data_IF_818105406452
#
_entry.id   IF_818105406452
#
_cell.length_a   1.000
_cell.length_b   1.000
_cell.length_c   1.000
_cell.angle_alpha   90.00
_cell.angle_beta   90.00
_cell.angle_gamma   90.00
#
_symmetry.space_group_name_H-M   'P 1'
#
loop_
_entity.id
_entity.type
_entity.pdbx_description
1 polymer ?
#
# COMPACT_ATOMS: atom_id res chain seq x y z
N UNK A 1 -16.63 -14.48 -31.68
CA UNK A 1 -15.57 -13.33 -33.06
C UNK A 1 -16.93 -12.18 -32.49
N UNK A 2 -16.36 -11.08 -31.75
CA UNK A 2 -16.98 -10.15 -31.02
C UNK A 2 -17.16 -8.67 -32.12
N UNK A 3 -18.08 -8.18 -32.23
CA UNK A 3 -18.04 -7.22 -33.44
C UNK A 3 -18.26 -5.82 -32.00
N UNK A 4 -16.88 -4.98 -32.52
CA UNK A 4 -16.65 -3.78 -31.66
C UNK A 4 -17.14 -2.49 -32.90
N UNK A 5 -18.56 -1.69 -32.19
CA UNK A 5 -18.64 -0.54 -32.26
C UNK A 5 -18.41 1.06 -31.82
N UNK A 6 -17.90 0.16 -30.57
CA UNK A 6 -18.20 1.49 -29.91
C UNK A 6 -16.70 1.41 -28.77
N UNK A 7 -15.92 2.31 -28.01
CA UNK A 7 -15.44 2.49 -26.76
C UNK A 7 -15.75 1.56 -25.84
N UNK A 8 -17.26 1.54 -25.81
CA UNK A 8 -17.75 1.00 -24.78
C UNK A 8 -17.88 -0.48 -24.84
N UNK A 9 -18.08 -1.21 -26.13
CA UNK A 9 -17.89 -2.73 -26.07
C UNK A 9 -16.69 -3.46 -25.57
N UNK A 10 -15.42 -2.53 -26.05
CA UNK A 10 -13.97 -2.55 -25.74
C UNK A 10 -13.97 -3.04 -23.94
N UNK A 11 -14.55 -1.96 -23.63
CA UNK A 11 -14.62 -1.96 -22.14
C UNK A 11 -15.08 -3.58 -21.26
N UNK A 12 -16.56 -3.66 -22.01
CA UNK A 12 -17.41 -4.68 -21.33
C UNK A 12 -16.56 -5.93 -22.05
N UNK A 13 -15.88 -6.29 -22.86
CA UNK A 13 -15.10 -7.32 -23.65
C UNK A 13 -13.92 -7.34 -22.16
N UNK A 14 -12.80 -6.11 -22.18
CA UNK A 14 -11.75 -6.34 -21.36
C UNK A 14 -12.53 -6.96 -19.78
N UNK A 15 -13.62 -6.39 -19.30
CA UNK A 15 -13.78 -6.78 -18.16
C UNK A 15 -14.29 -8.28 -17.88
N UNK A 16 -14.62 -9.29 -19.23
CA UNK A 16 -15.04 -10.53 -19.50
C UNK A 16 -14.03 -11.22 -19.70
N UNK A 17 -12.94 -10.68 -20.07
CA UNK A 17 -11.87 -11.88 -21.47
C UNK A 17 -10.82 -12.20 -19.96
N UNK A 18 -10.59 -13.17 -20.42
CA UNK A 18 -9.38 -13.45 -19.43
C UNK A 18 -7.82 -13.18 -20.35
N UNK A 19 -7.04 -12.36 -19.76
CA UNK A 19 -5.62 -11.81 -20.29
C UNK A 19 -5.00 -13.07 -20.81
N UNK A 20 -4.50 -13.27 -21.90
CA UNK A 20 -3.17 -14.11 -21.76
C UNK A 20 -2.23 -13.58 -20.84
N UNK A 21 -0.90 -14.98 -20.78
CA UNK A 21 -0.33 -14.92 -19.71
C UNK A 21 0.46 -14.28 -18.99
N UNK A 22 0.02 -12.91 -19.95
CA UNK A 22 1.43 -12.25 -19.50
C UNK A 22 0.75 -10.87 -18.56
N UNK A 23 -0.58 -11.31 -17.65
CA UNK A 23 -1.61 -10.82 -16.76
C UNK A 23 -0.51 -11.28 -15.34
N UNK A 24 -0.41 -11.67 -15.38
CA UNK A 24 0.27 -12.18 -13.92
C UNK A 24 1.87 -11.79 -13.74
N UNK A 25 2.63 -11.31 -14.79
CA UNK A 25 3.68 -11.36 -15.02
C UNK A 25 3.60 -9.23 -14.44
N UNK A 26 2.31 -8.91 -15.38
CA UNK A 26 2.40 -7.13 -15.15
C UNK A 26 1.85 -7.07 -13.44
N UNK A 27 1.25 -8.08 -13.00
CA UNK A 27 0.47 -7.98 -11.79
C UNK A 27 2.09 -7.79 -10.98
N UNK A 28 2.80 -9.16 -10.78
CA UNK A 28 4.08 -8.98 -10.37
C UNK A 28 5.05 -7.43 -10.33
N UNK A 29 4.95 -7.27 -11.58
CA UNK A 29 5.64 -6.11 -11.75
C UNK A 29 5.20 -4.68 -11.18
N UNK A 30 4.25 -5.12 -10.91
CA UNK A 30 3.22 -3.44 -10.63
C UNK A 30 3.37 -3.56 -8.73
N UNK A 31 3.07 -4.74 -8.35
CA UNK A 31 3.23 -5.36 -7.32
C UNK A 31 4.96 -4.73 -6.35
N UNK A 32 5.71 -5.13 -7.10
CA UNK A 32 6.96 -4.71 -6.77
C UNK A 32 7.30 -3.75 -6.09
N UNK A 33 6.54 -2.41 -6.76
CA UNK A 33 6.86 -0.75 -6.62
C UNK A 33 6.20 -0.99 -4.65
N UNK A 34 5.21 -1.79 -4.50
CA UNK A 34 4.88 -1.90 -3.03
C UNK A 34 5.47 -2.72 -1.98
N UNK A 35 6.25 -3.82 -3.09
CA UNK A 35 7.40 -4.61 -1.99
C UNK A 35 8.30 -3.74 -1.72
N UNK A 36 8.67 -2.59 -2.29
CA UNK A 36 10.38 -1.71 -2.36
C UNK A 36 9.67 -0.49 -1.40
N UNK A 37 7.96 0.05 -1.18
CA UNK A 37 7.65 0.48 0.04
C UNK A 37 7.43 0.19 1.16
N UNK A 38 7.40 -0.85 1.22
CA UNK A 38 7.36 -1.44 2.59
C UNK A 38 8.69 -2.45 2.87
N UNK A 39 9.83 -2.16 2.16
CA UNK A 39 11.11 -2.66 2.22
C UNK A 39 12.39 -1.31 2.57
N UNK A 40 11.90 0.10 2.27
CA UNK A 40 12.29 0.72 2.30
C UNK A 40 12.00 1.30 3.81
N UNK A 41 10.64 1.31 3.55
CA UNK A 41 9.86 1.79 5.14
C UNK A 41 10.72 1.18 6.59
N UNK A 42 10.56 -0.71 6.39
CA UNK A 42 10.94 -1.25 7.40
C UNK A 42 12.44 -1.65 7.60
N UNK A 43 13.56 -1.31 6.76
CA UNK A 43 15.00 -1.22 6.81
C UNK A 43 15.11 -0.45 7.65
N UNK A 44 14.86 0.92 7.71
CA UNK A 44 15.10 2.34 8.70
C UNK A 44 14.69 1.53 10.14
N UNK A 45 12.92 1.58 10.01
CA UNK A 45 12.57 0.66 11.59
C UNK A 45 13.44 0.10 12.30
N UNK A 46 14.61 -0.74 11.69
CA UNK A 46 15.10 -2.23 12.22
C UNK A 46 16.28 -1.45 12.41
N UNK A 47 16.81 -0.14 11.94
CA UNK A 47 18.27 0.19 11.89
C UNK A 47 18.09 1.67 12.96
N UNK A 48 17.43 1.69 13.87
CA UNK A 48 16.94 3.34 14.13
C UNK A 48 18.17 3.48 15.34
N UNK A 49 18.31 2.39 15.79
CA UNK A 49 19.93 2.09 16.90
C UNK A 49 21.21 2.57 16.35
N UNK A 50 21.10 2.50 15.20
CA UNK A 50 22.83 2.76 14.44
C UNK A 50 22.66 4.21 13.70
N UNK A 51 20.88 4.35 13.35
CA UNK A 51 21.29 5.90 12.75
C UNK A 51 21.00 6.82 13.92
N UNK A 52 21.22 6.79 15.34
CA UNK A 52 20.67 7.76 16.18
C UNK A 52 21.95 7.47 17.01
N UNK A 53 22.84 6.35 16.82
CA UNK A 53 24.02 7.22 17.18
C UNK A 53 24.87 7.43 16.58
N UNK A 54 24.62 7.46 14.99
CA UNK A 54 25.71 7.77 13.87
C UNK A 54 25.43 8.94 13.92
N UNK A 55 24.25 9.53 13.57
CA UNK A 55 24.09 10.78 13.61
C UNK A 55 23.48 11.70 15.06
N UNK A 56 23.84 11.09 16.23
CA UNK A 56 23.15 11.92 17.15
C UNK A 56 21.92 11.87 17.34
N UNK A 57 20.76 11.16 17.11
CA UNK A 57 19.45 12.04 17.16
C UNK A 57 18.39 11.58 18.35
N UNK A 58 18.51 12.97 18.59
CA UNK A 58 16.89 12.79 19.46
C UNK A 58 16.16 11.93 19.00
N UNK A 59 14.66 11.73 20.44
CA UNK A 59 13.79 10.81 20.27
C UNK A 59 13.09 11.68 18.47
N UNK A 60 12.21 13.49 19.08
CA UNK A 60 11.73 14.09 17.83
C UNK A 60 12.75 14.10 16.41
N UNK A 61 13.96 14.44 16.07
CA UNK A 61 14.82 13.70 15.50
C UNK A 61 14.20 12.44 14.80
N UNK A 62 14.60 11.56 15.45
CA UNK A 62 14.58 10.43 15.15
C UNK A 62 13.09 9.95 13.90
N UNK A 63 11.76 10.90 14.84
CA UNK A 63 10.69 10.70 14.56
C UNK A 63 10.27 11.25 12.99
N UNK A 64 11.54 13.08 12.80
CA UNK A 64 11.58 13.53 11.78
C UNK A 64 12.00 12.46 10.64
N UNK A 65 12.91 11.83 10.90
CA UNK A 65 13.47 10.95 9.85
C UNK A 65 13.04 10.02 9.58
N UNK A 66 11.83 9.22 10.62
CA UNK A 66 11.04 8.31 9.97
C UNK A 66 9.88 8.66 9.37
N UNK A 67 9.39 9.91 9.43
CA UNK A 67 8.34 10.56 8.47
C UNK A 67 8.62 11.47 7.42
N UNK A 68 9.66 11.73 7.40
CA UNK A 68 10.24 11.95 6.20
C UNK A 68 9.75 11.70 4.91
N UNK A 69 9.70 10.12 4.68
CA UNK A 69 8.94 9.19 3.61
C UNK A 69 7.81 9.07 3.20
N UNK A 70 6.89 9.24 4.36
CA UNK A 70 5.14 9.60 3.99
C UNK A 70 4.88 10.76 3.98
N UNK A 71 5.86 11.60 4.67
CA UNK A 71 5.23 12.91 4.55
C UNK A 71 5.75 13.40 2.43
N UNK A 72 6.84 13.20 2.20
CA UNK A 72 6.80 12.95 0.70
C UNK A 72 5.96 12.16 -0.03
N UNK A 73 5.43 10.68 0.44
CA UNK A 73 4.44 9.91 -0.29
C UNK A 73 3.34 10.84 -0.14
N UNK A 74 2.67 11.74 0.63
CA UNK A 74 1.51 12.55 0.32
C UNK A 74 1.38 13.31 -0.75
N UNK A 75 2.58 14.57 -0.54
CA UNK A 75 2.80 14.64 -2.04
C UNK A 75 3.17 14.02 -3.14
N UNK A 76 3.18 12.98 -3.12
CA UNK A 76 3.08 12.18 -4.37
C UNK A 76 1.97 11.29 -4.84
N UNK A 77 1.45 10.99 -4.27
CA UNK A 77 -0.32 10.82 -3.95
C UNK A 77 -0.63 11.64 -4.58
N UNK A 78 -0.88 12.82 -4.35
CA UNK A 78 -1.51 13.88 -4.72
C UNK A 78 -1.43 14.33 -6.38
N UNK A 79 -0.22 14.17 -6.84
CA UNK A 79 -0.15 14.36 -8.07
C UNK A 79 -0.45 13.29 -8.97
N UNK A 80 -0.15 11.71 -8.41
CA UNK A 80 0.52 10.93 -9.32
C UNK A 80 -0.81 10.29 -10.29
N UNK A 81 -2.00 10.30 -9.42
CA UNK A 81 -3.31 9.88 -10.09
C UNK A 81 -3.48 11.27 -11.75
N UNK A 82 -3.22 12.55 -11.34
CA UNK A 82 -3.71 13.30 -12.16
C UNK A 82 -2.61 13.24 -13.58
N UNK A 83 -1.01 13.30 -13.16
CA UNK A 83 0.14 13.13 -14.06
C UNK A 83 -0.22 11.39 -14.79
N UNK A 84 -0.73 10.58 -14.13
CA UNK A 84 -0.82 9.29 -15.04
C UNK A 84 -1.95 9.01 -15.76
N UNK A 85 -3.35 9.81 -15.77
CA UNK A 85 -3.40 10.52 -16.48
C UNK A 85 -3.51 11.14 -17.52
N UNK A 86 -2.51 11.86 -17.42
CA UNK A 86 -1.91 12.77 -18.67
C UNK A 86 -1.07 12.36 -19.35
N UNK A 87 -0.23 11.46 -18.54
CA UNK A 87 1.17 11.10 -19.52
C UNK A 87 0.95 9.25 -19.64
N UNK A 88 0.25 8.68 -19.08
CA UNK A 88 -0.29 7.01 -18.98
C UNK A 88 0.52 6.54 -18.13
N UNK A 89 0.01 5.44 -17.57
CA UNK A 89 0.70 4.66 -16.35
C UNK A 89 1.91 3.75 -16.61
N UNK A 90 2.35 3.59 -17.54
CA UNK A 90 3.72 2.64 -17.78
C UNK A 90 4.75 4.06 -17.47
N UNK A 91 4.24 4.98 -18.22
CA UNK A 91 5.46 5.95 -17.94
C UNK A 91 5.79 6.62 -16.72
N UNK A 92 4.71 6.58 -15.81
CA UNK A 92 4.83 7.08 -14.28
C UNK A 92 5.12 6.37 -13.56
N UNK A 93 4.66 5.08 -13.70
CA UNK A 93 5.31 3.53 -12.79
C UNK A 93 7.01 3.74 -13.31
N UNK A 94 7.27 3.81 -14.36
CA UNK A 94 8.40 3.62 -14.79
C UNK A 94 9.39 4.78 -14.26
N UNK A 95 9.09 5.98 -14.36
CA UNK A 95 9.97 7.40 -13.65
C UNK A 95 9.82 7.25 -12.12
N UNK A 96 8.87 7.04 -11.37
CA UNK A 96 8.78 6.32 -10.52
C UNK A 96 9.84 5.58 -9.49
N UNK A 97 10.04 4.50 -10.27
CA UNK A 97 11.20 3.25 -10.03
C UNK A 97 12.96 3.71 -10.38
N UNK A 98 12.82 4.74 -11.41
CA UNK A 98 13.91 5.45 -11.61
C UNK A 98 14.96 6.29 -10.53
N UNK A 99 13.77 7.29 -9.87
CA UNK A 99 13.58 8.06 -9.24
C UNK A 99 14.24 7.07 -7.63
N UNK A 100 13.32 6.33 -7.29
CA UNK A 100 13.99 5.13 -6.20
C UNK A 100 15.48 4.75 -6.67
N UNK A 101 15.30 4.31 -7.53
CA UNK A 101 16.87 4.34 -7.60
C UNK A 101 17.90 5.01 -7.25
N UNK A 102 17.95 6.15 -7.74
CA UNK A 102 18.48 7.16 -7.48
C UNK A 102 18.60 7.40 -5.98
N UNK A 103 17.56 7.84 -5.51
CA UNK A 103 17.73 7.98 -4.14
C UNK A 103 17.73 6.94 -2.77
N UNK A 104 17.03 6.11 -2.94
CA UNK A 104 17.99 4.79 -2.37
C UNK A 104 19.76 4.32 -2.52
N UNK A 105 20.40 5.13 -3.48
CA UNK A 105 21.69 4.93 -3.47
C UNK A 105 21.61 6.24 -2.74
N UNK A 106 21.40 7.66 -3.05
CA UNK A 106 21.59 8.65 -2.33
C UNK A 106 21.32 8.70 -1.08
N UNK A 107 20.73 7.51 -0.42
CA UNK A 107 20.32 7.63 0.93
C UNK A 107 21.33 6.76 1.47
N UNK A 108 21.55 5.52 0.88
CA UNK A 108 22.92 4.54 1.42
C UNK A 108 24.34 5.46 1.62
N UNK A 109 24.07 5.82 0.54
CA UNK A 109 25.71 6.83 0.78
C UNK A 109 26.03 8.10 1.24
N UNK A 110 24.88 8.62 2.00
CA UNK A 110 24.61 9.92 2.95
C UNK A 110 25.66 9.95 3.90
N UNK A 111 26.25 11.16 3.66
CA UNK A 111 27.35 11.30 4.29
C UNK A 111 26.66 12.64 5.64
N UNK A 112 25.94 13.23 5.70
CA UNK A 112 24.93 13.77 6.74
C UNK A 112 23.41 13.55 6.88
N UNK A 113 22.91 14.09 7.75
CA UNK A 113 21.31 13.53 8.21
C UNK A 113 20.19 14.74 7.17
N UNK A 114 20.80 15.90 6.45
CA UNK A 114 20.24 16.60 5.43
C UNK A 114 19.99 15.67 4.16
N UNK A 115 21.51 14.67 3.67
CA UNK A 115 21.17 14.66 2.69
C UNK A 115 20.45 13.19 2.41
N UNK A 116 20.74 12.37 3.75
CA UNK A 116 19.37 11.51 4.14
C UNK A 116 18.18 11.78 4.04
N UNK A 117 17.71 12.65 4.92
CA UNK A 117 16.58 13.12 4.80
C UNK A 117 15.82 13.65 3.58
N UNK A 118 16.69 14.38 2.49
CA UNK A 118 16.09 15.29 1.31
C UNK A 118 15.91 13.35 0.62
N UNK A 119 17.02 12.40 0.49
CA UNK A 119 16.87 11.47 -0.35
C UNK A 119 15.39 10.64 0.37
N UNK A 120 15.29 10.73 1.27
CA UNK A 120 14.16 9.92 2.36
C UNK A 120 12.73 10.86 1.23
N UNK A 121 12.76 12.16 1.73
CA UNK A 121 11.51 12.98 1.16
C UNK A 121 11.19 12.41 -0.44
N UNK A 122 12.19 12.49 -1.22
CA UNK A 122 12.33 12.37 -2.68
C UNK A 122 11.82 10.75 -3.37
N UNK A 123 12.05 9.60 -2.46
CA UNK A 123 11.74 8.32 -2.43
C UNK A 123 10.65 8.43 -2.25
N UNK A 124 10.34 9.03 -1.13
CA UNK A 124 8.61 9.22 -0.54
C UNK A 124 7.69 9.66 -1.80
N UNK A 125 7.80 10.59 -2.09
CA UNK A 125 7.35 11.67 -3.04
C UNK A 125 7.49 10.19 -4.46
N UNK A 126 8.04 9.12 -5.22
CA UNK A 126 8.17 8.61 -5.95
C UNK A 126 7.01 7.58 -5.24
N UNK A 127 7.18 7.07 -4.26
CA UNK A 127 6.40 5.98 -3.85
C UNK A 127 4.83 6.49 -3.99
N UNK A 128 4.84 7.63 -3.57
CA UNK A 128 3.71 8.13 -3.55
C UNK A 128 2.79 8.32 -4.73
N UNK A 129 3.44 8.84 -5.56
CA UNK A 129 3.03 9.00 -7.15
C UNK A 129 2.87 7.64 -7.75
N UNK A 130 3.74 6.34 -7.31
CA UNK A 130 3.61 5.27 -8.20
C UNK A 130 1.84 4.25 -7.39
N UNK A 131 2.05 4.71 -6.25
CA UNK A 131 1.02 3.37 -5.28
C UNK A 131 -0.70 3.55 -5.77
N UNK A 132 -0.98 5.34 -5.91
CA UNK A 132 -2.86 5.17 -6.65
C UNK A 132 -2.80 4.39 -8.39
N UNK A 133 -1.66 4.78 -8.74
CA UNK A 133 -1.25 4.51 -10.18
C UNK A 133 -1.39 3.10 -10.19
N UNK A 134 -0.90 2.19 -9.31
CA UNK A 134 -0.18 0.86 -9.25
C UNK A 134 -1.95 0.13 -9.22
N UNK A 135 -2.15 0.66 -8.37
CA UNK A 135 -3.72 -0.15 -7.61
C UNK A 135 -4.80 0.32 -8.90
N UNK A 136 -4.74 1.33 -9.34
CA UNK A 136 -5.71 1.43 -10.66
C UNK A 136 -5.74 0.58 -11.77
N UNK A 137 -3.75 0.68 -12.06
CA UNK A 137 -3.89 -0.15 -13.03
C UNK A 137 -3.82 -1.67 -13.03
N UNK A 138 -4.13 -2.01 -11.55
CA UNK A 138 -3.99 -3.89 -11.45
C UNK A 138 -5.61 -3.52 -11.24
N UNK A 139 -6.63 -2.52 -10.52
CA UNK A 139 -7.81 -3.01 -11.28
C UNK A 139 -8.35 -3.17 -12.46
N UNK A 140 -7.65 -1.82 -13.64
CA UNK A 140 -7.93 -2.02 -15.25
C UNK A 140 -6.78 -3.03 -15.41
N UNK A 141 -6.74 -3.58 -15.41
CA UNK A 141 -6.06 -5.62 -15.97
C UNK A 141 -6.60 -6.71 -15.78
N UNK A 142 -7.38 -6.15 -14.31
CA UNK A 142 -8.10 -7.93 -13.97
C UNK A 142 -9.56 -7.90 -14.16
N UNK A 143 -9.88 -9.15 -14.47
CA UNK A 143 -11.67 -9.17 -14.79
C UNK A 143 -12.00 -9.48 -13.52
N UNK A 144 -13.28 -8.73 -14.07
CA UNK A 144 -14.65 -8.24 -12.68
C UNK A 144 -14.58 -9.18 -11.79
N UNK A 145 -14.32 -10.17 -11.82
CA UNK A 145 -14.08 -11.40 -10.20
C UNK A 145 -13.05 -11.11 -9.57
N UNK A 146 -12.10 -11.06 -10.15
CA UNK A 146 -10.93 -10.92 -9.24
C UNK A 146 -9.80 -9.16 -9.20
N UNK A 147 -10.75 -8.47 -9.38
CA UNK A 147 -10.23 -7.19 -9.17
C UNK A 147 -10.15 -6.95 -7.54
N UNK A 148 -11.17 -7.22 -6.79
CA UNK A 148 -10.72 -6.66 -5.52
C UNK A 148 -9.28 -7.74 -4.85
N UNK A 149 -9.85 -9.22 -5.15
CA UNK A 149 -8.77 -9.91 -4.33
C UNK A 149 -7.30 -9.90 -5.24
N UNK A 150 -7.17 -9.02 -6.53
CA UNK A 150 -5.88 -9.22 -7.32
C UNK A 150 -5.48 -7.18 -6.24
N UNK A 151 -6.47 -6.43 -6.40
CA UNK A 151 -6.07 -5.40 -5.24
C UNK A 151 -5.42 -5.55 -4.07
N UNK A 152 -6.25 -6.92 -3.40
CA UNK A 152 -5.70 -6.93 -2.02
C UNK A 152 -4.34 -7.63 -1.73
N UNK A 153 -3.80 -8.71 -2.99
CA UNK A 153 -2.66 -8.78 -2.63
C UNK A 153 -1.10 -8.29 -2.43
N UNK A 154 -1.71 -6.36 -2.81
CA UNK A 154 -0.65 -5.94 -2.37
C UNK A 154 -0.36 -5.59 -0.59
N UNK A 155 -1.39 -6.32 -0.03
CA UNK A 155 -0.84 -6.42 1.77
C UNK A 155 -0.76 -7.70 2.09
N UNK A 156 -0.02 -8.47 1.10
CA UNK A 156 0.20 -9.98 1.35
C UNK A 156 2.01 -9.56 0.48
N UNK A 157 1.93 -8.68 -0.58
CA UNK A 157 3.48 -8.71 -0.96
C UNK A 157 4.13 -7.20 -0.07
N UNK A 158 2.98 -7.04 0.86
CA UNK A 158 3.79 -5.17 2.16
C UNK A 158 4.56 -6.60 2.95
N UNK A 159 3.70 -7.58 3.44
CA UNK A 159 4.23 -8.17 4.66
C UNK A 159 5.57 -9.27 4.14
N UNK A 160 5.52 -9.54 2.76
CA UNK A 160 6.54 -10.52 2.10
C UNK A 160 7.87 -9.74 2.28
N UNK A 161 7.41 -8.37 1.84
CA UNK A 161 8.49 -7.68 2.22
C UNK A 161 9.40 -7.21 3.29
N UNK A 162 8.70 -7.31 4.38
CA UNK A 162 8.81 -6.51 5.93
C UNK A 162 9.63 -8.20 6.57
N UNK A 163 9.43 -9.43 6.11
CA UNK A 163 10.35 -10.58 5.92
C UNK A 163 11.73 -10.90 5.64
N UNK A 164 11.09 -10.61 4.26
CA UNK A 164 12.56 -10.01 3.27
C UNK A 164 13.38 -9.32 3.90
N UNK A 165 13.26 -8.35 4.12
CA UNK A 165 14.40 -6.69 4.57
C UNK A 165 14.56 -7.70 5.75
N UNK A 166 13.86 -7.97 6.76
CA UNK A 166 14.42 -8.46 8.32
C UNK A 166 15.38 -9.62 8.01
N UNK A 167 15.53 -10.51 6.67
CA UNK A 167 16.15 -11.38 6.22
C UNK A 167 17.69 -10.91 5.44
N UNK A 168 17.28 -9.69 4.88
CA UNK A 168 18.45 -9.57 4.33
C UNK A 168 19.21 -8.21 5.51
N UNK A 169 18.29 -8.06 6.59
CA UNK A 169 19.24 -7.16 7.86
C UNK A 169 20.30 -8.60 7.96
N UNK A 170 19.86 -9.79 8.45
CA UNK A 170 20.58 -10.55 9.30
C UNK A 170 21.18 -11.22 8.73
N UNK A 171 21.00 -11.49 7.20
CA UNK A 171 22.43 -11.94 6.26
C UNK A 171 23.62 -11.05 6.30
N UNK A 172 23.45 -9.15 5.65
CA UNK A 172 24.30 -8.25 6.30
C UNK A 172 24.85 -8.50 7.96
N UNK A 173 24.19 -8.69 8.90
CA UNK A 173 24.57 -8.87 10.34
C UNK A 173 25.55 -9.77 10.56
N UNK A 174 25.34 -10.57 9.75
CA UNK A 174 26.29 -12.11 9.80
C UNK A 174 27.36 -12.01 9.22
N UNK A 175 27.49 -11.36 7.76
CA UNK A 175 28.71 -10.70 7.46
C UNK A 175 29.67 -10.30 7.67
N UNK A 176 29.38 -9.27 9.02
CA UNK A 176 30.01 -8.80 9.61
C UNK A 176 29.99 -6.93 9.30
N UNK A 177 29.24 -6.86 8.44
CA UNK A 177 28.84 -5.50 7.98
C UNK A 177 29.38 -4.24 8.89
N UNK A 178 29.15 -4.41 10.40
CA UNK A 178 29.15 -3.95 11.17
C UNK A 178 28.14 -2.41 11.69
N UNK A 179 29.25 -1.37 11.48
CA UNK A 179 28.47 0.39 11.77
C UNK A 179 27.98 0.79 10.08
N UNK A 180 28.20 0.09 9.08
CA UNK A 180 27.64 0.10 7.67
C UNK A 180 26.63 -0.26 7.13
N UNK A 181 25.63 -1.51 8.40
CA UNK A 181 24.84 -2.50 8.17
C UNK A 181 23.84 -1.54 7.73
N UNK A 182 23.28 -0.68 8.07
CA UNK A 182 22.06 0.24 7.27
C UNK A 182 22.70 0.83 5.76
N UNK A 183 23.46 1.02 5.58
CA UNK A 183 24.02 1.51 4.18
C UNK A 183 23.52 0.63 3.49
N UNK A 184 24.27 -0.92 3.50
CA UNK A 184 24.54 -1.73 2.49
C UNK A 184 22.68 -2.47 2.52
N UNK A 185 22.03 -2.22 4.27
CA UNK A 185 20.04 -2.86 3.89
C UNK A 185 20.01 -1.94 2.93
N UNK A 186 19.78 -0.64 2.98
CA UNK A 186 19.03 0.62 2.10
C UNK A 186 19.93 0.53 0.50
N UNK A 187 20.87 0.25 0.26
CA UNK A 187 21.95 0.08 -0.92
C UNK A 187 21.20 -0.87 -1.47
N UNK A 188 20.42 -2.48 -1.27
CA UNK A 188 20.01 -3.59 -1.42
C UNK A 188 18.64 -3.35 -2.16
N UNK A 189 17.83 -2.27 -1.20
CA UNK A 189 16.82 -1.63 -1.90
C UNK A 189 16.78 -0.86 -3.48
N UNK A 190 17.88 -0.54 -3.59
CA UNK A 190 18.07 0.21 -4.77
C UNK A 190 18.67 -0.60 -5.76
N UNK A 191 19.52 -1.55 -5.60
CA UNK A 191 19.49 -2.82 -6.52
C UNK A 191 18.12 -3.66 -6.58
N UNK A 192 16.95 -3.93 -5.81
CA UNK A 192 15.86 -4.08 -6.34
C UNK A 192 15.19 -3.22 -7.08
N UNK A 193 15.38 -1.91 -6.96
CA UNK A 193 14.38 -1.13 -7.80
C UNK A 193 14.81 -0.94 -9.07
N UNK A 194 16.84 -1.34 -9.11
CA UNK A 194 16.79 -1.46 -10.86
C UNK A 194 16.49 -2.29 -11.58
N UNK A 195 16.57 -4.10 -10.74
CA UNK A 195 16.19 -4.71 -11.62
C UNK A 195 14.67 -4.64 -11.56
N UNK A 196 13.75 -4.64 -10.81
CA UNK A 196 12.07 -3.84 -11.30
C UNK A 196 11.91 -2.73 -12.49
N UNK A 197 12.99 -1.71 -12.12
CA UNK A 197 12.67 -0.72 -13.17
C UNK A 197 13.26 -1.12 -14.62
N UNK A 198 14.38 -2.35 -14.83
CA UNK A 198 15.18 -2.77 -16.16
C UNK A 198 13.50 -3.92 -16.60
N UNK A 199 13.12 -4.12 -16.02
CA UNK A 199 11.89 -5.39 -15.98
C UNK A 199 10.78 -4.35 -16.36
N UNK A 200 10.08 -3.34 -15.86
CA UNK A 200 9.38 -2.72 -16.14
C UNK A 200 9.09 -1.89 -17.65
N UNK A 201 10.70 -1.25 -17.57
CA UNK A 201 10.92 -0.67 -18.94
C UNK A 201 10.49 -1.84 -20.53
N UNK A 202 10.99 -3.19 -20.09
CA UNK A 202 11.00 -4.39 -21.20
C UNK A 202 9.79 -4.66 -21.51
N UNK A 203 8.98 -4.83 -20.54
CA UNK A 203 7.64 -6.16 -20.48
C UNK A 203 6.55 -4.96 -19.77
N UNK A 204 6.60 -4.31 -19.17
CA UNK A 204 5.32 -2.75 -18.90
C UNK A 204 5.09 -2.57 -20.05
N UNK A 205 3.64 -2.85 -20.14
CA UNK A 205 2.41 -2.51 -21.30
C UNK A 205 1.53 -1.20 -20.60
N UNK A 206 0.88 -0.07 -21.90
CA UNK A 206 0.30 0.75 -21.32
C UNK A 206 -1.09 0.05 -20.45
N UNK A 207 -2.10 0.77 -20.07
CA UNK A 207 -3.03 0.26 -19.78
C UNK A 207 -4.02 0.53 -20.34
N UNK A 208 -5.12 -0.60 -20.79
CA UNK A 208 -5.64 -0.99 -21.93
C UNK A 208 -6.90 0.39 -21.74
N UNK A 209 -7.65 0.63 -20.22
CA UNK A 209 -8.53 1.49 -20.04
C UNK A 209 -7.52 3.00 -20.47
N UNK A 210 -6.12 3.35 -20.54
CA UNK A 210 -5.95 4.48 -21.02
C UNK A 210 -5.81 4.62 -22.35
N UNK A 211 -5.42 3.30 -23.00
CA UNK A 211 -5.08 3.22 -24.54
C UNK A 211 -6.52 3.51 -25.12
N UNK A 212 -7.97 2.73 -24.59
CA UNK A 212 -9.08 2.94 -25.46
C UNK A 212 -9.51 4.30 -24.64
N UNK A 213 -8.96 5.12 -23.67
CA UNK A 213 -9.53 6.37 -23.44
C UNK A 213 -9.01 7.52 -24.64
N UNK A 214 -7.67 7.48 -24.67
CA UNK A 214 -6.10 8.49 -25.50
C UNK A 214 -5.98 8.35 -26.56
N UNK A 215 -6.15 6.91 -27.64
CA UNK A 215 -6.45 6.59 -28.88
C UNK A 215 -7.54 6.37 -29.83
N UNK A 216 -7.23 6.25 -31.04
CA UNK A 216 -8.52 5.87 -31.90
C UNK A 216 -9.28 4.44 -31.59
N UNK A 217 -10.31 4.09 -32.24
CA UNK A 217 -11.19 3.16 -32.10
C UNK A 217 -10.34 1.84 -32.49
N UNK A 218 -10.11 2.25 -33.44
CA UNK A 218 -9.11 1.18 -34.32
C UNK A 218 -7.86 0.57 -34.04
N UNK A 219 -6.88 1.50 -33.04
CA UNK A 219 -5.81 1.21 -32.26
C UNK A 219 -6.24 0.33 -31.04
N UNK A 220 -7.12 1.11 -30.53
CA UNK A 220 -7.40 0.80 -29.25
C UNK A 220 -8.06 -1.01 -29.62
N UNK A 221 -8.90 -1.37 -30.69
CA UNK A 221 -9.12 -2.37 -30.89
C UNK A 221 -7.71 -3.67 -31.44
N UNK A 222 -6.69 -3.20 -31.91
CA UNK A 222 -5.82 -3.65 -32.28
C UNK A 222 -4.91 -3.99 -31.02
N UNK A 223 -4.81 -3.05 -29.91
CA UNK A 223 -4.52 -3.18 -28.37
C UNK A 223 -4.94 -3.95 -28.01
N UNK A 224 -6.30 -4.35 -27.58
CA UNK A 224 -6.65 -5.39 -26.98
C UNK A 224 -6.94 -6.61 -27.37
N UNK A 225 -7.22 -7.03 -29.00
CA UNK A 225 -6.86 -8.28 -29.54
C UNK A 225 -5.34 -9.09 -29.10
N UNK A 226 -4.37 -7.99 -29.51
CA UNK A 226 -3.17 -8.06 -29.32
C UNK A 226 -2.59 -8.72 -27.74
N UNK A 227 -3.30 -8.27 -26.82
CA UNK A 227 -3.36 -8.17 -25.24
C UNK A 227 -4.25 -9.34 -24.87
N UNK A 228 -5.64 -9.61 -25.17
CA UNK A 228 -6.32 -10.58 -25.03
C UNK A 228 -6.94 -11.64 -25.44
N UNK A 229 -7.34 -12.81 -24.80
CA UNK A 229 -7.91 -13.56 -26.11
C UNK A 229 -9.36 -13.63 -26.55
N UNK A 230 -9.30 -12.59 -27.54
CA UNK A 230 -10.40 -12.31 -27.80
C UNK A 230 -10.22 -12.25 -29.46
N UNK A 231 -10.96 -12.55 -30.15
CA UNK A 231 -11.06 -12.37 -31.41
C UNK A 231 -12.16 -11.32 -31.85
N UNK A 232 -11.86 -10.07 -32.03
CA UNK A 232 -12.45 -8.84 -32.33
C UNK A 232 -12.45 -8.60 -33.70
N UNK A 233 -13.86 -8.28 -34.07
CA UNK A 233 -13.97 -7.71 -35.39
C UNK A 233 -14.46 -5.94 -35.60
N UNK A 234 -13.61 -4.99 -36.48
CA UNK A 234 -14.00 -3.54 -36.19
C UNK A 234 -15.17 -3.85 -37.17
N UNK A 235 -16.61 -3.09 -36.52
CA UNK A 235 -17.46 -2.83 -37.66
C UNK A 235 -18.03 -1.63 -37.78
N UNK A 236 -17.77 -0.99 -38.45
CA UNK A 236 -18.08 0.30 -39.05
C UNK A 236 -16.71 1.31 -39.07
N UNK A 237 -17.05 2.37 -40.67
CA UNK A 237 -16.22 3.25 -40.35
C UNK A 237 -15.72 4.14 -39.24
N UNK A 238 -14.82 4.38 -38.77
CA UNK A 238 -14.08 5.29 -38.06
C UNK A 238 -14.56 6.91 -37.82
N UNK A 239 -16.38 7.03 -38.34
CA UNK A 239 -15.85 8.56 -37.74
C UNK A 239 -15.97 8.56 -36.50
N UNK A 240 -15.25 9.80 -36.23
CA UNK A 240 -14.91 11.02 -34.96
C UNK A 240 -16.46 10.91 -34.24
N UNK A 241 -16.64 9.94 -33.59
CA UNK A 241 -17.74 10.11 -32.43
C UNK A 241 -17.43 11.72 -31.67
N UNK A 242 -17.63 12.50 -31.43
CA UNK A 242 -17.34 13.28 -30.78
C UNK A 242 -17.02 13.29 -29.81
N UNK A 243 -15.94 13.56 -28.76
CA UNK A 243 -15.35 13.50 -27.42
C UNK A 243 -16.85 14.07 -26.72
N UNK A 244 -17.69 13.20 -26.18
CA UNK A 244 -18.24 13.63 -25.19
C UNK A 244 -17.11 14.12 -24.31
N UNK A 245 -16.78 15.43 -23.83
CA UNK A 245 -16.71 16.04 -22.72
C UNK A 245 -16.92 15.46 -21.68
N UNK A 246 -16.90 14.17 -21.39
CA UNK A 246 -17.52 13.46 -19.37
C UNK A 246 -16.58 14.85 -18.78
N UNK A 247 -16.89 16.19 -18.67
CA UNK A 247 -16.64 16.86 -17.72
C UNK A 247 -15.41 15.89 -16.98
N UNK A 248 -14.57 16.55 -16.47
CA UNK A 248 -13.76 15.62 -15.85
C UNK A 248 -14.05 15.75 -14.36
N UNK A 249 -14.23 14.50 -14.14
CA UNK A 249 -15.28 14.14 -12.36
C UNK A 249 -14.35 14.88 -11.62
N UNK A 250 -14.73 15.64 -11.06
CA UNK A 250 -14.37 16.87 -10.24
C UNK A 250 -14.46 15.79 -8.67
N UNK A 251 -13.21 15.95 -8.18
CA UNK A 251 -13.48 15.51 -6.56
C UNK A 251 -14.25 15.84 -5.49
N UNK A 252 -15.05 17.04 -5.73
CA UNK A 252 -16.31 17.94 -5.37
C UNK A 252 -17.20 16.67 -5.59
N UNK A 253 -17.77 15.73 -6.05
CA UNK A 253 -18.44 15.09 -6.41
C UNK A 253 -18.81 13.58 -5.45
N UNK A 254 -17.45 13.41 -5.34
CA UNK A 254 -17.20 12.48 -3.82
C UNK A 254 -17.95 13.07 -2.90
N UNK A 255 -17.93 14.18 -2.48
CA UNK A 255 -18.82 14.81 -1.29
C UNK A 255 -20.43 15.01 -2.08
N UNK A 256 -21.25 14.42 -2.79
CA UNK A 256 -22.27 14.51 -2.66
C UNK A 256 -23.05 13.65 -1.59
N UNK A 257 -24.12 13.96 -1.50
CA UNK A 257 -24.70 13.28 -0.52
C UNK A 257 -24.98 11.82 -0.97
N UNK A 258 -24.88 11.14 -1.99
CA UNK A 258 -25.05 9.56 -2.71
C UNK A 258 -23.81 8.76 -2.15
N UNK A 259 -22.55 9.81 -2.58
CA UNK A 259 -21.43 9.01 -1.92
C UNK A 259 -20.64 9.61 -0.83
N UNK A 260 -21.40 10.26 -0.38
CA UNK A 260 -20.54 11.07 1.22
C UNK A 260 -20.52 9.51 2.05
N UNK A 261 -21.49 8.90 2.72
CA UNK A 261 -21.01 7.86 3.41
C UNK A 261 -20.02 6.86 2.63
N UNK A 262 -19.51 6.73 1.44
CA UNK A 262 -18.82 5.52 1.13
C UNK A 262 -17.65 6.45 0.93
N UNK A 263 -17.26 7.52 0.46
CA UNK A 263 -15.77 8.07 0.51
C UNK A 263 -15.33 8.20 2.36
N UNK A 264 -16.45 8.82 3.64
CA UNK A 264 -15.95 8.89 4.29
C UNK A 264 -16.13 7.31 5.37
N UNK A 265 -16.20 6.38 5.08
CA UNK A 265 -16.40 5.16 5.52
C UNK A 265 -14.78 4.50 4.98
N UNK A 266 -14.58 4.65 3.72
CA UNK A 266 -13.35 4.58 3.10
C UNK A 266 -11.93 5.48 3.54
N UNK A 267 -12.22 6.39 3.86
CA UNK A 267 -11.17 7.36 3.81
C UNK A 267 -10.96 7.19 5.65
N UNK A 268 -11.53 6.72 6.57
CA UNK A 268 -11.70 7.33 7.95
C UNK A 268 -11.06 5.51 7.64
N UNK A 269 -11.67 4.74 7.38
CA UNK A 269 -10.47 2.77 7.77
C UNK A 269 -9.49 3.23 6.84
N UNK A 270 -9.24 3.81 6.20
CA UNK A 270 -7.68 3.79 5.54
C UNK A 270 -6.66 4.49 6.26
N UNK A 271 -7.21 5.56 6.99
CA UNK A 271 -6.29 6.59 7.38
C UNK A 271 -5.95 6.06 9.30
N UNK A 272 -7.17 5.42 9.54
CA UNK A 272 -7.23 4.71 11.07
C UNK A 272 -6.11 3.47 10.97
N UNK A 273 -6.24 2.99 9.97
CA UNK A 273 -5.36 1.52 9.83
C UNK A 273 -3.72 1.96 9.51
N UNK A 274 -4.10 3.59 8.92
CA UNK A 274 -2.24 3.58 8.43
C UNK A 274 -2.34 4.34 9.82
N UNK A 275 -2.46 4.68 10.62
CA UNK A 275 -2.30 5.48 11.80
C UNK A 275 -1.59 4.20 12.94
N UNK A 276 -3.11 3.08 12.87
CA UNK A 276 -2.33 2.03 13.55
C UNK A 276 -1.46 0.97 13.90
N UNK A 277 -1.22 0.91 12.44
CA UNK A 277 0.01 0.09 11.48
C UNK A 277 1.33 0.78 11.93
N UNK A 278 1.41 2.00 11.41
CA UNK A 278 2.78 2.88 11.11
C UNK A 278 2.78 3.40 12.85
N UNK A 279 2.11 3.56 13.66
CA UNK A 279 2.37 4.21 15.15
C UNK A 279 2.93 2.51 15.98
N UNK A 280 2.55 1.24 15.60
CA UNK A 280 2.48 0.10 15.98
C UNK A 280 3.33 -0.79 15.30
N UNK A 281 2.91 -1.09 14.20
CA UNK A 281 4.16 -2.39 13.17
C UNK A 281 4.48 -2.13 12.45
N UNK A 282 5.35 -1.00 12.91
CA UNK A 282 6.34 -0.52 11.77
C UNK A 282 7.73 -0.60 13.22
N UNK A 283 6.92 -0.16 14.64
CA UNK A 283 8.08 -0.14 15.42
C UNK A 283 8.25 -1.60 16.02
N UNK A 284 7.64 -2.76 15.58
CA UNK A 284 7.58 -4.12 16.06
C UNK A 284 8.85 -4.49 16.76
N UNK A 285 10.52 -3.95 15.57
CA UNK A 285 11.51 -4.26 16.12
C UNK A 285 11.82 -3.53 17.52
N UNK A 286 11.35 -2.51 17.73
CA UNK A 286 11.56 -1.79 19.21
C UNK A 286 10.94 -2.35 20.48
N UNK A 287 9.26 -2.84 20.09
CA UNK A 287 8.50 -3.37 20.72
C UNK A 287 9.51 -4.90 21.07
N UNK A 288 10.11 -5.29 20.19
CA UNK A 288 10.66 -7.26 20.41
C UNK A 288 11.76 -6.76 21.63
N UNK A 289 12.35 -5.51 21.50
CA UNK A 289 13.05 -5.60 22.66
C UNK A 289 12.69 -5.77 24.09
N UNK A 290 11.49 -5.19 24.07
CA UNK A 290 10.77 -5.54 25.76
C UNK A 290 10.18 -6.52 25.46
N UNK A 291 9.60 -7.44 24.96
CA UNK A 291 9.16 -8.84 25.12
C UNK A 291 9.58 -10.18 24.40
N UNK A 292 10.34 -10.22 23.28
CA UNK A 292 11.11 -10.93 22.67
C UNK A 292 12.27 -11.64 23.33
N UNK A 293 13.09 -10.33 23.26
CA UNK A 293 15.11 -10.47 23.36
C UNK A 293 15.61 -9.59 23.14
N UNK A 294 16.77 -9.21 24.26
CA UNK A 294 17.13 -7.79 24.01
C UNK A 294 18.62 -7.91 23.00
N UNK A 295 18.78 -9.73 22.71
CA UNK A 295 19.56 -9.78 21.81
C UNK A 295 19.19 -9.33 20.20
N UNK A 296 20.37 -8.61 19.33
CA UNK A 296 19.88 -8.33 18.12
C UNK A 296 19.55 -8.99 17.34
N UNK A 297 20.02 -10.19 17.17
CA UNK A 297 19.52 -11.30 16.14
C UNK A 297 18.44 -12.21 16.61
N UNK A 298 18.01 -12.39 17.69
CA UNK A 298 16.80 -12.62 18.28
C UNK A 298 15.44 -11.42 18.22
N UNK A 299 15.66 -10.28 18.28
CA UNK A 299 14.84 -9.11 17.83
C UNK A 299 14.68 -9.60 16.67
N UNK A 300 15.58 -9.20 15.45
CA UNK A 300 15.40 -9.45 13.84
C UNK A 300 14.82 -10.97 13.61
N UNK A 301 15.01 -12.08 14.46
CA UNK A 301 14.41 -13.11 14.12
C UNK A 301 12.98 -13.25 14.31
N UNK A 302 12.43 -12.56 15.84
CA UNK A 302 11.32 -12.23 16.32
C UNK A 302 10.85 -11.41 15.56
N UNK A 303 11.10 -10.76 15.07
CA UNK A 303 10.15 -9.41 14.50
C UNK A 303 9.91 -10.32 12.83
N UNK A 304 10.96 -11.65 12.01
CA UNK A 304 10.77 -12.01 10.77
C UNK A 304 9.50 -12.94 11.11
N UNK A 305 9.33 -13.23 12.11
CA UNK A 305 8.38 -14.44 12.79
C UNK A 305 6.82 -14.10 13.02
N UNK A 306 7.18 -12.82 13.44
CA UNK A 306 5.23 -12.11 13.96
C UNK A 306 4.78 -11.70 12.33
N UNK A 307 5.79 -11.46 11.92
CA UNK A 307 5.20 -10.83 10.90
C UNK A 307 4.67 -12.15 9.55
N UNK A 308 5.22 -13.33 9.73
CA UNK A 308 4.36 -14.26 8.97
C UNK A 308 3.08 -14.45 9.04
N UNK A 309 2.68 -13.91 10.33
CA UNK A 309 1.04 -13.94 10.63
C UNK A 309 0.29 -12.71 10.14
N UNK A 310 1.35 -11.61 9.98
CA UNK A 310 1.00 -10.59 8.52
C UNK A 310 0.62 -11.21 7.19
N UNK A 311 1.44 -12.10 7.09
CA UNK A 311 0.99 -12.23 5.66
C UNK A 311 -0.13 -13.52 5.79
N UNK A 312 -0.03 -14.64 6.58
CA UNK A 312 -1.43 -15.01 6.48
C UNK A 312 -2.58 -14.65 6.43
N UNK A 313 -2.71 -13.14 7.82
CA UNK A 313 -4.04 -12.19 7.67
C UNK A 313 -4.30 -11.80 6.50
N UNK A 314 -3.54 -11.61 5.87
CA UNK A 314 -3.47 -11.14 4.25
C UNK A 314 -4.09 -11.85 3.26
N UNK A 315 -3.60 -12.98 3.50
CA UNK A 315 -4.06 -13.79 2.43
C UNK A 315 -5.51 -14.07 2.96
N UNK A 316 -5.38 -14.00 4.58
CA UNK A 316 -7.07 -15.10 5.02
C UNK A 316 -8.08 -13.40 4.23
N UNK A 317 -7.62 -12.73 4.57
CA UNK A 317 -8.80 -11.30 4.63
C UNK A 317 -8.96 -11.60 3.08
N UNK A 318 -7.95 -11.66 2.04
CA UNK A 318 -7.86 -11.95 0.98
C UNK A 318 -9.42 -12.41 -0.02
N UNK A 319 -8.83 -13.79 0.50
CA UNK A 319 -9.83 -14.56 0.06
C UNK A 319 -11.24 -14.74 0.44
N UNK A 320 -10.97 -13.92 1.53
CA UNK A 320 -12.78 -14.07 2.57
C UNK A 320 -13.32 -12.76 1.75
N UNK A 321 -12.81 -11.35 1.58
CA UNK A 321 -13.60 -10.34 0.94
C UNK A 321 -14.93 -11.07 0.49
N UNK A 322 -15.00 -11.76 -0.81
CA UNK A 322 -16.23 -11.51 -1.50
C UNK A 322 -17.71 -12.53 -0.88
N UNK A 323 -16.87 -13.41 0.35
CA UNK A 323 -17.81 -14.63 0.96
C UNK A 323 -18.12 -13.69 1.97
N UNK A 324 -17.27 -13.17 3.06
CA UNK A 324 -18.03 -12.33 4.61
C UNK A 324 -18.29 -10.67 4.39
N UNK A 325 -17.74 -10.08 2.95
CA UNK A 325 -17.78 -8.95 2.87
C UNK A 325 -17.05 -7.59 3.84
N UNK A 326 -16.48 -6.61 2.93
CA UNK A 326 -15.61 -5.71 3.25
C UNK A 326 -15.85 -4.96 4.82
N UNK A 327 -16.90 -4.61 5.05
CA UNK A 327 -17.78 -4.08 6.35
C UNK A 327 -17.21 -5.16 7.41
N UNK A 328 -17.83 -6.41 7.41
CA UNK A 328 -17.37 -7.28 8.28
C UNK A 328 -16.15 -7.94 8.81
N UNK A 329 -15.51 -8.13 7.62
CA UNK A 329 -13.85 -8.17 7.70
C UNK A 329 -12.55 -6.91 8.31
N UNK A 330 -13.38 -5.66 8.18
CA UNK A 330 -12.92 -4.42 8.84
C UNK A 330 -13.42 -4.39 9.98
N UNK A 331 -14.23 -5.04 10.78
CA UNK A 331 -15.09 -4.92 11.81
C UNK A 331 -14.26 -6.32 12.63
N UNK A 332 -14.18 -6.81 12.26
CA UNK A 332 -12.87 -8.28 13.05
C UNK A 332 -12.03 -7.79 12.82
N UNK A 333 -11.09 -7.51 12.25
CA UNK A 333 -10.11 -6.64 11.88
C UNK A 333 -9.92 -5.58 13.24
N UNK A 334 -10.22 -4.77 13.33
CA UNK A 334 -10.00 -4.02 14.47
C UNK A 334 -10.47 -4.52 15.56
N UNK A 335 -11.59 -5.11 15.77
CA UNK A 335 -11.66 -5.82 17.17
C UNK A 335 -10.48 -6.80 17.41
N UNK A 336 -9.89 -7.81 16.82
CA UNK A 336 -8.40 -8.30 16.82
C UNK A 336 -7.76 -7.64 17.36
N UNK A 337 -6.99 -6.46 16.39
CA UNK A 337 -6.24 -5.19 16.84
C UNK A 337 -5.98 -4.77 18.56
N UNK A 338 -7.78 -4.26 18.25
CA UNK A 338 -8.06 -3.59 19.77
C UNK A 338 -7.60 -4.92 20.76
N UNK A 339 -7.93 -5.34 20.82
CA UNK A 339 -8.15 -6.99 22.05
C UNK A 339 -6.26 -7.31 22.32
N UNK A 340 -5.89 -7.15 21.05
CA UNK A 340 -4.02 -7.11 20.76
C UNK A 340 -3.37 -6.42 21.67
N UNK A 341 -3.76 -5.24 21.03
CA UNK A 341 -3.02 -3.74 21.89
C UNK A 341 -3.67 -3.79 23.61
N UNK A 342 -4.44 -4.02 23.82
CA UNK A 342 -5.20 -3.78 24.90
C UNK A 342 -4.59 -5.00 25.99
N UNK A 343 -4.54 -6.18 25.48
CA UNK A 343 -4.03 -7.28 26.50
C UNK A 343 -2.40 -7.07 26.53
N UNK A 344 -1.48 -6.49 25.13
CA UNK A 344 0.13 -6.33 25.69
C UNK A 344 0.34 -5.12 26.47
N UNK A 345 -0.38 -4.20 26.29
CA UNK A 345 -0.73 -2.59 27.00
C UNK A 345 -0.73 -3.64 28.70
N UNK A 346 -2.01 -3.84 29.16
CA UNK A 346 -1.87 -4.30 30.58
C UNK A 346 -1.16 -5.15 30.85
N UNK A 347 -1.00 -6.60 30.26
CA UNK A 347 -0.14 -7.80 30.77
C UNK A 347 0.66 -8.13 30.41
N UNK A 348 1.57 -7.26 29.79
CA UNK A 348 2.87 -7.41 29.20
C UNK A 348 4.43 -8.04 30.15
N UNK A 349 3.53 -7.38 31.44
CA UNK A 349 4.78 -7.47 32.42
C UNK A 349 4.45 -9.13 33.12
N UNK A 350 3.20 -9.31 32.91
CA UNK A 350 2.32 -10.63 33.59
C UNK A 350 2.54 -11.94 32.82
N UNK A 351 2.45 -11.24 31.44
CA UNK A 351 2.18 -13.19 30.55
C UNK A 351 3.86 -13.64 30.27
N UNK A 352 3.67 -14.76 30.04
CA UNK A 352 5.08 -15.02 29.39
C UNK A 352 5.50 -14.69 27.87
N UNK A 353 6.81 -14.52 27.23
CA UNK A 353 6.92 -13.80 26.30
C UNK A 353 6.30 -14.66 25.04
N UNK A 354 5.55 -16.10 25.23
CA UNK A 354 5.61 -16.98 24.10
C UNK A 354 3.99 -16.21 24.03
N UNK A 355 3.39 -16.27 24.95
CA UNK A 355 1.42 -15.55 24.99
C UNK A 355 1.97 -13.79 24.19
N UNK A 356 3.11 -13.18 24.79
CA UNK A 356 2.93 -11.70 24.74
C UNK A 356 3.06 -11.66 23.10
N UNK A 357 4.22 -12.14 22.66
CA UNK A 357 4.62 -12.82 21.29
C UNK A 357 3.55 -13.11 20.27
N UNK A 358 2.37 -14.03 20.69
CA UNK A 358 0.76 -14.55 20.28
C UNK A 358 0.20 -12.82 20.12
N UNK A 359 0.17 -11.83 21.11
CA UNK A 359 -0.84 -10.90 20.64
C UNK A 359 -0.12 -9.70 19.83
N UNK A 360 1.44 -9.93 19.92
CA UNK A 360 1.80 -9.01 18.50
C UNK A 360 1.82 -9.73 17.65
N UNK A 361 1.59 -10.91 17.31
CA UNK A 361 0.80 -11.50 15.86
C UNK A 361 -0.41 -11.07 15.60
N UNK A 362 -1.27 -11.40 16.24
CA UNK A 362 -2.49 -11.34 16.68
C UNK A 362 -2.88 -10.40 16.01
N UNK A 363 -2.18 -9.12 16.68
CA UNK A 363 -2.33 -7.59 15.93
C UNK A 363 -2.07 -7.50 14.69
N UNK A 364 -1.40 -8.14 14.36
CA UNK A 364 -0.62 -8.22 12.54
C UNK A 364 -1.53 -8.90 11.78
N UNK A 365 -2.56 -9.93 12.30
CA UNK A 365 -2.97 -10.62 11.32
C UNK A 365 -4.14 -10.19 11.58
N UNK A 366 -4.87 -9.32 12.35
CA UNK A 366 -6.09 -8.88 12.51
C UNK A 366 -5.94 -7.40 11.90
N UNK A 367 -5.22 -6.76 11.97
CA UNK A 367 -4.23 -5.50 10.86
C UNK A 367 -4.36 -5.55 9.75
N UNK A 368 -3.73 -6.92 9.26
CA UNK A 368 -3.67 -7.37 7.58
C UNK A 368 -5.29 -8.21 7.09
N UNK A 369 -5.53 -8.90 7.85
CA UNK A 369 -6.91 -9.35 7.78
C UNK A 369 -7.85 -8.81 7.42
N UNK A 370 -8.10 -7.21 8.00
CA UNK A 370 -9.17 -6.75 8.17
C UNK A 370 -8.69 -5.30 7.70
N UNK A 371 -8.86 -4.14 8.49
CA UNK A 371 -8.55 -3.09 8.17
C UNK A 371 -7.73 -2.37 6.79
N UNK A 372 -6.16 -3.61 7.01
CA UNK A 372 -5.34 -3.10 6.25
C UNK A 372 -5.70 -3.34 4.59
N UNK A 373 -6.41 -4.34 4.41
CA UNK A 373 -6.79 -4.84 2.78
C UNK A 373 -7.83 -3.97 2.63
N UNK A 374 -9.31 -3.83 3.79
CA UNK A 374 -10.48 -3.79 3.48
C UNK A 374 -10.55 -2.05 2.86
N UNK A 375 -9.79 -1.17 3.66
CA UNK A 375 -10.18 0.36 3.42
C UNK A 375 -10.09 0.94 1.72
N UNK A 376 -8.92 0.00 1.09
CA UNK A 376 -8.62 0.47 -0.18
C UNK A 376 -9.38 -0.18 -1.07
N UNK A 377 -10.03 -1.29 -0.70
CA UNK A 377 -10.73 -2.00 -1.68
C UNK A 377 -12.09 -1.18 -1.70
N UNK A 378 -12.24 -1.02 -0.70
CA UNK A 378 -13.69 0.19 -0.36
C UNK A 378 -13.95 1.14 -1.27
N UNK A 379 -12.40 1.17 -1.34
CA UNK A 379 -12.42 2.62 -2.33
C UNK A 379 -13.01 2.51 -3.72
N UNK A 380 -11.87 1.26 -4.32
CA UNK A 380 -12.31 0.90 -5.57
C UNK A 380 -13.39 0.42 -5.81
N UNK A 381 -14.14 -0.24 -5.18
CA UNK A 381 -15.26 -0.47 -5.07
C UNK A 381 -16.74 -0.29 -5.24
N UNK A 382 -16.29 0.71 -4.15
CA UNK A 382 -18.22 1.71 -3.84
C UNK A 382 -17.93 2.89 -4.83
N UNK A 383 -17.30 3.02 -6.02
CA UNK A 383 -17.54 3.93 -7.04
C UNK A 383 -17.59 3.65 -8.61
N UNK A 384 -18.22 4.34 -9.10
CA UNK A 384 -18.42 4.22 -10.59
C UNK A 384 -17.49 4.25 -11.29
N UNK A 385 -16.75 4.05 -12.46
CA UNK A 385 -15.80 4.10 -12.90
C UNK A 385 -15.22 5.50 -13.30
N UNK A 386 -15.53 5.88 -13.22
CA UNK A 386 -15.31 8.01 -14.06
C UNK A 386 -15.15 8.45 -12.72
N UNK A 387 -15.36 8.29 -11.36
CA UNK A 387 -15.02 8.70 -10.11
C UNK A 387 -14.08 7.77 -9.29
N UNK A 388 -13.95 6.76 -9.80
CA UNK A 388 -13.34 5.25 -9.22
C UNK A 388 -11.59 6.13 -8.96
N UNK A 389 -11.05 6.39 -10.02
CA UNK A 389 -9.48 6.71 -10.00
C UNK A 389 -9.38 8.30 -8.87
N UNK A 390 -10.08 9.06 -9.03
CA UNK A 390 -10.56 9.78 -8.23
C UNK A 390 -10.57 9.76 -6.35
N UNK A 391 -11.58 9.04 -6.40
CA UNK A 391 -11.99 8.37 -5.01
C UNK A 391 -10.45 7.85 -4.69
N UNK A 392 -10.36 6.59 -5.08
CA UNK A 392 -8.56 6.15 -4.30
C UNK A 392 -7.97 6.83 -4.35
N UNK A 393 -7.22 7.86 -5.18
CA UNK A 393 -6.49 8.78 -4.98
C UNK A 393 -6.61 10.11 -3.69
N UNK A 394 -7.96 10.13 -3.51
CA UNK A 394 -8.36 11.07 -2.47
C UNK A 394 -8.07 10.15 -1.35
N UNK A 395 -8.65 9.09 -0.72
CA UNK A 395 -8.56 8.10 -0.15
C UNK A 395 -6.99 7.34 0.09
N UNK A 396 -6.26 7.40 -0.34
CA UNK A 396 -4.89 7.12 -0.45
C UNK A 396 -4.03 8.01 -0.20
N UNK A 397 -4.27 9.63 -0.26
CA UNK A 397 -3.79 10.85 -0.15
C UNK A 397 -3.62 11.61 1.36
N UNK A 398 -5.25 10.77 2.05
CA UNK A 398 -5.65 11.23 3.26
C UNK A 398 -5.15 9.97 3.81
N UNK A 399 -5.17 8.93 3.46
CA UNK A 399 -4.63 7.62 4.42
C UNK A 399 -3.39 8.11 4.42
N UNK A 400 -2.49 8.93 3.72
CA UNK A 400 -1.10 8.81 4.60
C UNK A 400 -0.81 9.85 5.68
N UNK A 401 -1.71 10.87 5.86
CA UNK A 401 -1.81 11.05 7.31
C UNK A 401 -1.90 10.76 8.18
N UNK A 402 -2.54 9.88 7.97
CA UNK A 402 -2.85 8.72 9.50
C UNK A 402 -1.59 7.78 9.69
N UNK A 403 -0.38 7.44 8.50
CA UNK A 403 0.57 7.39 8.47
C UNK A 403 1.84 7.90 8.92
N UNK A 404 1.90 9.27 9.09
CA UNK A 404 2.15 10.50 9.13
C UNK A 404 2.52 10.70 10.61
N UNK A 405 0.88 10.52 11.50
CA UNK A 405 0.77 11.02 12.58
C UNK A 405 1.05 9.60 13.30
N UNK A 406 1.21 8.27 12.85
CA UNK A 406 1.24 6.92 14.12
C UNK A 406 2.83 7.18 13.91
N UNK A 407 3.71 7.19 12.55
CA UNK A 407 4.92 7.15 12.60
C UNK A 407 5.76 8.01 14.13
N UNK A 408 5.02 9.78 13.62
CA UNK A 408 5.81 10.76 14.29
C UNK A 408 5.25 10.29 15.93
N UNK A 409 4.13 9.98 16.42
CA UNK A 409 3.64 9.79 17.86
C UNK A 409 4.22 9.25 19.07
N UNK A 410 4.39 7.41 17.72
CA UNK A 410 5.15 6.47 18.70
C UNK A 410 6.32 7.09 19.62
N UNK A 411 7.17 7.35 19.18
CA UNK A 411 8.67 7.59 19.68
C UNK A 411 8.58 8.35 20.85
N UNK A 412 8.04 9.30 20.63
CA UNK A 412 7.39 10.39 21.56
C UNK A 412 6.62 9.94 22.67
N UNK A 413 5.56 9.21 22.89
CA UNK A 413 4.72 8.44 23.42
C UNK A 413 5.42 7.65 24.45
N UNK A 414 6.57 6.57 23.65
CA UNK A 414 7.25 5.73 24.35
C UNK A 414 7.94 6.09 24.99
N UNK A 415 8.80 7.32 25.08
CA UNK A 415 9.73 8.04 25.70
C UNK A 415 9.24 8.53 26.67
N UNK A 416 7.69 9.31 26.82
CA UNK A 416 7.25 9.74 27.70
C UNK A 416 6.85 8.81 29.02
N UNK A 417 5.93 8.05 28.19
CA UNK A 417 5.01 7.03 29.66
C UNK A 417 5.21 5.59 29.37
N UNK A 418 6.65 5.02 28.68
CA UNK A 418 6.77 3.93 28.68
C UNK A 418 5.96 2.51 27.69
N UNK A 419 6.10 1.52 27.42
CA UNK A 419 5.18 0.47 26.29
C UNK A 419 3.72 0.07 26.73
N UNK A 420 3.63 0.26 28.11
CA UNK A 420 2.21 -0.45 28.70
C UNK A 420 1.30 0.80 28.23
N UNK A 421 1.52 2.24 28.36
CA UNK A 421 0.86 3.30 28.11
C UNK A 421 0.31 3.84 27.00
N UNK A 422 1.38 3.55 26.14
CA UNK A 422 1.50 3.96 24.69
C UNK A 422 0.48 2.82 23.99
N UNK A 423 1.12 1.77 24.35
CA UNK A 423 -0.26 0.73 23.67
C UNK A 423 -1.57 1.02 23.65
N UNK A 424 -2.19 1.10 25.13
CA UNK A 424 -3.25 1.42 25.70
C UNK A 424 -3.95 3.12 25.13
N UNK A 425 -3.33 3.91 24.81
CA UNK A 425 -3.11 5.29 24.20
C UNK A 425 -3.40 5.20 22.66
N UNK A 426 -3.22 4.19 22.10
CA UNK A 426 -2.55 3.91 20.67
C UNK A 426 -3.69 2.74 20.23
N UNK A 427 -4.55 2.15 21.64
CA UNK A 427 -5.50 1.32 21.56
C UNK A 427 -6.97 2.02 21.18
N UNK A 428 -6.99 3.40 21.03
CA UNK A 428 -8.04 4.17 21.00
C UNK A 428 -8.32 4.24 19.13
N UNK A 429 -7.14 4.41 18.75
CA UNK A 429 -7.16 4.45 17.36
C UNK A 429 -8.33 2.72 16.63
N UNK A 430 -7.98 1.94 16.70
CA UNK A 430 -8.89 0.14 16.48
C UNK A 430 -10.21 0.61 16.75
N UNK A 431 -10.59 1.22 18.65
CA UNK A 431 -11.49 1.33 19.02
C UNK A 431 -12.55 2.37 17.76
N UNK A 432 -11.93 3.62 17.55
CA UNK A 432 -13.16 4.30 16.73
C UNK A 432 -12.88 4.14 15.46
N UNK A 433 -12.16 2.97 14.65
CA UNK A 433 -12.09 2.29 13.53
C UNK A 433 -13.55 1.53 13.64
N UNK A 434 -13.52 0.66 14.62
CA UNK A 434 -14.63 -0.02 14.81
C UNK A 434 -15.76 0.41 15.00
N UNK A 435 -15.85 1.64 15.84
CA UNK A 435 -17.04 2.41 15.82
C UNK A 435 -17.39 3.00 14.94
N UNK A 436 -16.63 3.45 13.64
CA UNK A 436 -16.84 4.40 12.45
C UNK A 436 -17.54 3.25 11.81
N UNK A 437 -16.70 2.41 11.71
CA UNK A 437 -17.19 0.65 10.63
C UNK A 437 -19.05 0.31 10.72
N UNK A 438 -18.96 0.46 12.53
CA UNK A 438 -20.32 -0.25 12.69
C UNK A 438 -21.13 0.70 12.47
N UNK A 439 -21.23 1.95 12.64
CA UNK A 439 -22.00 3.20 12.36
C UNK A 439 -22.40 3.45 10.94
N UNK A 440 -20.91 3.42 10.07
CA UNK A 440 -21.57 3.58 8.66
C UNK A 440 -21.40 2.64 7.83
N UNK A 441 -22.95 1.88 7.68
CA UNK A 441 -23.68 0.67 7.45
C UNK A 441 -23.24 1.02 5.70
N UNK A 442 -22.20 0.55 4.91
CA UNK A 442 -22.13 -0.03 3.34
C UNK A 442 -20.99 -1.02 3.47
N UNK A 443 -21.93 -1.87 2.52
CA UNK A 443 -21.05 -3.10 2.01
C UNK A 443 -20.38 -2.87 0.55
N UNK A 444 -19.43 -2.59 0.07
CA UNK A 444 -19.04 -2.65 -1.27
C UNK A 444 -19.13 -3.77 -2.34
N UNK A 445 -18.87 -4.93 -1.42
CA UNK A 445 -19.32 -6.27 -2.64
C UNK A 445 -20.31 -6.63 -2.79
N UNK A 446 -20.65 -6.78 -3.93
CA UNK A 446 -22.23 -7.31 -4.44
C UNK A 446 -23.00 -6.29 -4.67
N UNK A 447 -22.51 -5.24 -5.12
CA UNK A 447 -22.98 -3.71 -5.72
C UNK A 447 -22.95 -3.85 -6.62
N UNK A 448 -23.66 -3.13 -7.59
CA UNK A 448 -23.78 -2.49 -9.31
C UNK A 448 -23.61 -0.89 -8.90
N UNK A 449 -22.42 -0.22 -8.63
CA UNK A 449 -22.28 1.34 -8.71
C UNK A 449 -22.48 1.74 -9.68
N UNK A 450 -22.23 1.20 -10.64
CA UNK A 450 -22.07 1.24 -12.37
C UNK A 450 -23.61 2.04 -12.51
N UNK A 451 -24.37 1.14 -12.00
CA UNK A 451 -26.27 1.57 -12.37
C UNK A 451 -26.94 2.71 -11.70
N UNK A 452 -26.14 2.85 -10.56
CA UNK A 452 -26.50 4.10 -9.71
C UNK A 452 -26.23 5.46 -10.10
#
# INVERSE_FOLDING_TARGET
>A
MEIVKSKNDLFRIIDHADQKHTSKILLFMILGTIFLDAYDITILGTMTDQLTKQFHLSPTMLSVVMTSLPIGALFGAILGGSLAHKFGRKRILSVSLLILVITSLGASLAPNLFILLTCRFIMGFAIGMDSPVAFTFIAEISNKWQKGRNVNYWQVVWYVAIVVSALVVIAFFVMGTGEHLWRFAVGFGAFIALVLYILRIKYLKESPTWIINHHSLEEATEYVRNNYDVNLKLEGNGTSFSENKSSKPSTTELFKPKYLKRIVLATSISTLQGMQYYGVGLYIPIIATYIISKDKLGVLLGTAIVNIAGIIGAYVGSQLTYKVGTRCLTMIGFSLVLIAMVMTGVFYHSLPMIINTFFIALFLFGHSGGPGTQGKTIAALSFPTYLRSQATGFVESVSRTGSIIGTFVFPIILAAVGLTNTMLILAIVPLVGLIITTALRWEAVGKNVEDE
#
